data_IF_004243936048
#
_entry.id   IF_004243936048
#
_cell.length_a   1.000
_cell.length_b   1.000
_cell.length_c   1.000
_cell.angle_alpha   90.00
_cell.angle_beta   90.00
_cell.angle_gamma   90.00
#
_symmetry.space_group_name_H-M   'P 1'
#
loop_
_entity.id
_entity.type
_entity.pdbx_description
1 polymer ?
#
# COMPACT_ATOMS: atom_id res chain seq x y z
N UNK A 1 -30.06 3.32 -8.30
CA UNK A 1 -29.07 2.07 -9.33
C UNK A 1 -27.78 2.81 -9.62
N UNK A 2 -26.90 3.38 -9.11
CA UNK A 2 -25.93 4.16 -9.59
C UNK A 2 -25.03 2.79 -10.03
N UNK A 3 -24.53 3.33 -11.39
CA UNK A 3 -23.49 2.76 -11.90
C UNK A 3 -22.16 2.68 -11.08
N UNK A 4 -21.08 1.25 -10.90
CA UNK A 4 -20.01 1.85 -10.40
C UNK A 4 -18.74 2.01 -11.45
N UNK A 5 -18.18 3.07 -11.09
CA UNK A 5 -17.28 3.28 -12.48
C UNK A 5 -16.43 2.36 -12.77
N UNK A 6 -16.65 2.37 -14.00
CA UNK A 6 -15.70 1.05 -15.03
C UNK A 6 -13.76 1.48 -14.72
N UNK A 7 -13.21 1.64 -13.92
CA UNK A 7 -11.98 1.91 -14.06
C UNK A 7 -10.94 0.41 -13.72
N UNK A 8 -11.25 -0.38 -15.16
CA UNK A 8 -10.54 -1.94 -15.01
C UNK A 8 -9.74 -1.58 -15.89
N UNK A 9 -8.47 -2.21 -14.98
CA UNK A 9 -6.52 -2.81 -15.48
C UNK A 9 -5.30 -2.14 -15.68
N UNK A 10 -5.28 -0.95 -14.52
CA UNK A 10 -3.97 -0.51 -14.82
C UNK A 10 -2.65 -0.19 -13.86
N UNK A 11 -3.68 -0.43 -12.63
CA UNK A 11 -3.08 -0.03 -11.15
C UNK A 11 -1.78 -0.31 -10.78
N UNK A 12 -1.58 -2.01 -11.21
CA UNK A 12 -0.33 -2.64 -10.77
C UNK A 12 0.81 -3.08 -12.10
N UNK A 13 0.38 -2.44 -13.15
CA UNK A 13 0.71 -2.68 -14.41
C UNK A 13 2.28 -1.89 -13.99
N UNK A 14 3.20 -1.95 -14.85
CA UNK A 14 4.44 -1.35 -15.06
C UNK A 14 4.37 -0.05 -15.99
N UNK A 15 4.50 1.37 -15.71
CA UNK A 15 3.82 2.28 -16.50
C UNK A 15 4.84 3.21 -16.77
N UNK A 16 5.41 3.83 -18.12
CA UNK A 16 7.16 4.54 -18.52
C UNK A 16 6.86 5.60 -17.55
N UNK A 17 7.84 6.41 -17.74
CA UNK A 17 7.53 8.19 -17.00
C UNK A 17 8.56 9.04 -18.00
N UNK A 18 8.39 9.82 -18.67
CA UNK A 18 9.68 11.08 -18.83
C UNK A 18 10.36 11.90 -17.62
N UNK A 19 11.56 12.03 -17.51
CA UNK A 19 11.69 12.94 -17.07
C UNK A 19 11.17 13.86 -15.96
N UNK A 20 11.23 13.90 -15.21
CA UNK A 20 10.01 15.28 -14.40
C UNK A 20 8.99 14.81 -14.75
N UNK A 21 8.42 13.65 -15.07
CA UNK A 21 6.82 13.15 -14.98
C UNK A 21 6.79 12.52 -13.00
N UNK A 22 5.61 12.27 -13.04
CA UNK A 22 5.53 11.80 -11.37
C UNK A 22 4.19 10.68 -11.94
N UNK A 23 4.50 9.65 -11.02
CA UNK A 23 3.03 8.75 -10.67
C UNK A 23 2.32 8.89 -9.39
N UNK A 24 1.38 9.34 -9.15
CA UNK A 24 0.61 8.91 -8.23
C UNK A 24 -0.08 7.85 -7.67
N UNK A 25 -0.22 7.11 -6.66
CA UNK A 25 -1.05 5.52 -6.18
C UNK A 25 -1.81 6.23 -5.19
N UNK A 26 -3.12 6.18 -5.12
CA UNK A 26 -3.73 6.38 -3.71
C UNK A 26 -4.48 5.17 -3.73
N UNK A 27 -3.99 4.68 -2.49
CA UNK A 27 -4.83 3.15 -1.69
C UNK A 27 -5.56 3.63 -0.43
N UNK A 28 -6.62 3.38 0.03
CA UNK A 28 -7.39 3.76 1.06
C UNK A 28 -6.78 5.59 1.26
N UNK A 29 -6.28 5.14 2.58
CA UNK A 29 -6.16 6.90 2.87
C UNK A 29 -4.32 7.30 2.95
N UNK A 30 -3.89 6.66 1.83
CA UNK A 30 -2.94 6.55 1.49
C UNK A 30 -2.30 7.16 0.56
N UNK A 31 -1.82 8.14 0.00
CA UNK A 31 -0.83 8.43 -1.57
C UNK A 31 0.18 8.56 -1.98
N UNK A 32 1.07 7.31 -2.70
CA UNK A 32 2.51 6.79 -2.78
C UNK A 32 2.78 7.82 -4.09
N UNK A 33 3.69 9.16 -4.06
CA UNK A 33 4.05 9.30 -5.17
C UNK A 33 5.97 9.15 -5.64
N UNK A 34 5.55 8.76 -6.82
CA UNK A 34 7.13 8.60 -7.62
C UNK A 34 7.26 9.31 -8.74
N UNK A 35 8.29 10.61 -8.54
CA UNK A 35 8.77 11.37 -9.37
C UNK A 35 9.61 10.78 -10.55
N UNK A 36 10.31 10.90 -11.66
CA UNK A 36 11.46 10.45 -12.49
C UNK A 36 12.30 11.45 -12.71
N UNK A 37 13.33 11.63 -12.60
CA UNK A 37 14.58 12.51 -12.23
C UNK A 37 15.67 11.96 -13.83
N UNK A 38 16.71 12.77 -13.61
CA UNK A 38 17.86 12.75 -14.94
C UNK A 38 18.95 11.55 -14.20
N UNK A 39 18.78 10.94 -13.09
CA UNK A 39 19.42 9.89 -12.61
C UNK A 39 18.80 8.96 -11.47
N UNK A 40 17.74 9.03 -11.71
CA UNK A 40 17.07 8.06 -11.04
C UNK A 40 15.32 8.48 -10.87
N UNK A 41 14.93 8.17 -9.09
CA UNK A 41 13.47 8.43 -8.68
C UNK A 41 13.51 9.19 -7.68
N UNK A 42 12.49 10.22 -6.94
CA UNK A 42 12.00 10.47 -5.64
C UNK A 42 10.95 9.56 -5.50
N UNK A 43 10.65 9.64 -4.36
CA UNK A 43 9.34 8.95 -3.77
C UNK A 43 8.87 9.95 -2.41
N UNK A 44 7.96 9.27 -2.45
CA UNK A 44 6.96 10.11 -0.72
C UNK A 44 5.86 9.46 -0.59
N UNK A 45 5.52 9.40 0.62
CA UNK A 45 4.24 8.94 0.82
C UNK A 45 3.66 10.63 1.50
N UNK A 46 1.93 10.48 1.19
CA UNK A 46 1.43 11.09 1.97
C UNK A 46 0.09 10.81 2.44
N UNK A 47 -0.38 11.34 3.26
CA UNK A 47 -1.66 10.43 3.98
C UNK A 47 -2.03 11.74 3.61
N UNK A 48 -4.38 10.88 3.36
CA UNK A 48 -5.00 11.50 2.38
C UNK A 48 -6.54 11.68 3.48
N UNK A 49 -7.08 12.70 3.15
CA UNK A 49 -8.42 12.47 4.17
C UNK A 49 -9.58 11.83 3.45
N UNK A 50 -9.84 10.53 3.74
CA UNK A 50 -10.68 9.59 3.06
C UNK A 50 -12.06 10.50 2.42
N UNK A 51 -12.47 11.73 3.58
CA UNK A 51 -13.54 12.35 3.17
C UNK A 51 -13.63 13.31 2.29
N UNK A 52 -12.39 14.14 1.93
CA UNK A 52 -12.36 15.40 1.66
C UNK A 52 -11.65 14.82 -0.07
N UNK A 53 -11.25 13.45 -0.28
CA UNK A 53 -10.61 13.13 -1.69
C UNK A 53 -11.59 11.44 -2.16
N UNK A 54 -12.65 11.85 -2.32
CA UNK A 54 -13.44 10.60 -2.66
C UNK A 54 -13.71 10.44 -3.83
N UNK A 55 -12.90 11.54 -4.82
CA UNK A 55 -12.42 11.07 -6.30
C UNK A 55 -11.32 10.34 -6.74
N UNK A 56 -10.37 10.18 -5.37
CA UNK A 56 -9.00 9.68 -5.37
C UNK A 56 -9.01 8.07 -5.35
N UNK A 57 -9.79 7.48 -4.94
CA UNK A 57 -9.88 6.05 -4.56
C UNK A 57 -10.11 5.22 -6.22
N UNK A 58 -8.49 5.05 -6.68
CA UNK A 58 -7.97 3.41 -7.25
C UNK A 58 -7.93 3.92 -8.69
N UNK A 59 -6.48 5.05 -8.58
CA UNK A 59 -6.37 5.92 -9.93
C UNK A 59 -4.82 5.97 -9.55
N UNK A 60 -3.98 5.12 -10.64
CA UNK A 60 -2.49 5.35 -11.32
C UNK A 60 -2.79 6.71 -11.81
N UNK A 61 -2.70 7.64 -11.16
CA UNK A 61 -2.59 8.59 -12.29
C UNK A 61 -1.22 9.34 -12.83
N UNK A 62 -0.99 9.77 -14.12
CA UNK A 62 0.39 10.07 -14.37
C UNK A 62 -0.10 11.58 -14.09
N UNK A 63 0.75 12.35 -13.69
CA UNK A 63 0.84 13.67 -13.38
C UNK A 63 2.50 14.65 -14.14
N UNK A 64 1.80 15.65 -15.09
CA UNK A 64 3.04 16.30 -15.71
C UNK A 64 4.26 17.07 -14.85
N UNK A 65 3.56 17.17 -13.62
CA UNK A 65 4.37 17.91 -12.43
C UNK A 65 4.27 17.68 -11.33
N UNK A 66 4.94 18.06 -10.05
CA UNK A 66 5.01 17.22 -8.80
C UNK A 66 3.37 18.06 -7.79
N UNK A 67 2.73 17.14 -7.15
CA UNK A 67 1.82 17.84 -6.05
C UNK A 67 2.68 19.29 -5.60
N UNK A 68 1.39 20.37 -5.37
CA UNK A 68 1.69 21.43 -5.20
C UNK A 68 2.85 21.52 -4.28
N UNK A 69 3.68 22.99 -4.37
CA UNK A 69 4.72 23.04 -3.47
C UNK A 69 4.39 23.30 -1.96
N UNK A 70 3.16 23.64 -1.60
CA UNK A 70 2.96 23.88 -0.43
C UNK A 70 3.10 22.07 0.19
N UNK A 71 2.93 20.87 -0.09
CA UNK A 71 3.04 20.23 0.84
C UNK A 71 4.39 19.55 0.72
N UNK A 72 5.03 20.11 2.41
CA UNK A 72 6.56 19.15 2.31
C UNK A 72 6.50 17.74 2.40
N UNK A 73 6.84 17.16 1.51
CA UNK A 73 6.75 15.48 1.60
C UNK A 73 8.19 15.41 1.96
N UNK A 74 8.00 14.26 3.00
CA UNK A 74 9.80 13.77 3.27
C UNK A 74 9.85 12.46 1.85
N UNK A 75 10.70 13.35 1.05
CA UNK A 75 11.29 12.82 -0.34
C UNK A 75 12.69 11.52 0.24
N UNK A 76 12.56 10.23 -0.03
CA UNK A 76 13.43 9.45 -0.54
C UNK A 76 13.97 9.48 -1.67
N UNK A 77 15.39 9.54 -1.76
CA UNK A 77 15.49 9.85 -3.29
C UNK A 77 16.67 8.62 -3.87
N UNK A 78 16.40 8.08 -4.67
CA UNK A 78 17.03 6.74 -5.30
C UNK A 78 18.10 7.20 -6.19
N UNK A 79 19.13 6.93 -6.64
CA UNK A 79 19.69 6.99 -8.00
C UNK A 79 20.14 5.42 -8.69
N UNK A 80 20.21 5.80 -10.02
CA UNK A 80 20.07 4.57 -10.85
C UNK A 80 21.43 4.03 -11.83
N UNK A 81 21.69 3.10 -12.38
CA UNK A 81 22.63 3.40 -13.23
C UNK A 81 21.74 2.39 -14.48
N UNK A 82 21.45 3.20 -15.74
CA UNK A 82 20.82 2.55 -16.74
C UNK A 82 19.44 2.63 -17.40
N UNK A 83 18.70 2.26 -18.22
CA UNK A 83 17.66 2.38 -17.92
C UNK A 83 16.54 2.00 -16.85
N UNK A 84 15.85 2.62 -16.53
CA UNK A 84 14.43 2.71 -15.07
C UNK A 84 14.04 3.43 -15.17
N UNK A 85 12.98 4.03 -16.65
CA UNK A 85 12.06 4.60 -16.62
C UNK A 85 10.90 4.10 -16.08
N UNK A 86 10.64 2.84 -16.32
CA UNK A 86 9.34 2.19 -15.79
C UNK A 86 9.14 2.00 -14.22
N UNK A 87 8.35 1.88 -13.79
CA UNK A 87 7.49 2.14 -12.38
C UNK A 87 6.55 1.50 -12.55
N UNK A 88 5.90 0.93 -11.01
CA UNK A 88 4.93 0.39 -10.64
C UNK A 88 5.07 0.06 -9.26
N UNK A 89 3.36 0.24 -8.55
CA UNK A 89 2.84 -0.39 -7.56
C UNK A 89 3.05 -2.10 -7.18
N UNK A 90 3.05 -2.24 -6.41
CA UNK A 90 2.69 -4.11 -5.99
C UNK A 90 2.35 -3.98 -4.70
N UNK A 91 0.97 -4.91 -4.17
CA UNK A 91 0.42 -4.92 -2.85
C UNK A 91 1.63 -6.33 -2.58
N UNK A 92 1.63 -5.93 -1.41
CA UNK A 92 2.65 -7.18 -0.21
C UNK A 92 1.47 -7.25 0.71
N UNK A 93 1.92 -8.50 1.70
CA UNK A 93 1.05 -8.94 2.21
C UNK A 93 1.94 -8.20 4.22
N UNK A 94 1.35 -8.07 5.06
CA UNK A 94 1.75 -7.33 5.93
C UNK A 94 3.11 -8.07 6.51
N UNK A 95 3.88 -7.38 7.26
CA UNK A 95 5.31 -7.98 8.29
C UNK A 95 4.92 -8.82 9.01
N UNK A 96 3.94 -8.57 9.75
CA UNK A 96 3.47 -9.40 10.53
C UNK A 96 1.93 -10.11 10.74
N UNK A 97 1.85 -11.00 11.47
CA UNK A 97 0.45 -11.74 11.42
C UNK A 97 -0.24 -11.06 11.88
N UNK A 98 -1.80 -11.10 11.64
CA UNK A 98 -2.90 -10.49 12.09
C UNK A 98 -3.54 -11.68 12.75
N UNK A 99 -3.68 -11.34 14.60
CA UNK A 99 -4.30 -11.45 15.44
C UNK A 99 -5.99 -11.34 15.23
N UNK A 100 -6.61 -12.09 15.33
CA UNK A 100 -8.16 -12.05 15.23
C UNK A 100 -8.90 -12.54 16.75
N UNK A 101 -9.44 -11.71 17.53
CA UNK A 101 -10.30 -12.44 18.47
C UNK A 101 -11.87 -12.34 18.56
N UNK A 102 -12.44 -13.34 18.03
CA UNK A 102 -14.06 -13.46 18.22
C UNK A 102 -14.99 -12.77 19.26
N UNK A 103 -15.81 -11.73 19.30
CA UNK A 103 -16.66 -11.93 20.08
C UNK A 103 -16.83 -12.57 20.93
N UNK A 104 -17.06 -13.99 20.64
CA UNK A 104 -17.86 -15.21 21.40
C UNK A 104 -16.94 -16.29 21.16
N UNK A 105 -17.16 -17.33 22.03
CA UNK A 105 -16.56 -18.14 22.10
C UNK A 105 -17.05 -19.24 20.69
N UNK A 106 -16.05 -19.60 19.28
CA UNK A 106 -16.20 -20.37 18.19
C UNK A 106 -16.60 -21.84 19.05
N UNK A 107 -17.82 -22.81 18.82
CA UNK A 107 -17.50 -23.81 18.86
C UNK A 107 -17.66 -25.03 17.64
N UNK A 108 -16.50 -26.05 17.22
CA UNK A 108 -16.93 -26.74 16.34
C UNK A 108 -17.02 -28.01 16.61
N UNK A 109 -18.49 -28.41 16.45
CA UNK A 109 -19.09 -29.81 16.73
C UNK A 109 -17.96 -30.82 15.78
N UNK A 110 -18.29 -31.95 16.49
CA UNK A 110 -17.54 -33.32 15.95
C UNK A 110 -17.84 -33.43 14.69
N UNK A 111 -16.68 -33.64 13.53
CA UNK A 111 -17.09 -33.91 12.16
C UNK A 111 -17.22 -32.65 11.07
N UNK A 112 -17.31 -31.64 11.93
CA UNK A 112 -17.18 -30.62 11.09
C UNK A 112 -15.94 -29.74 10.69
N UNK A 113 -15.77 -28.92 9.84
CA UNK A 113 -14.81 -27.97 9.03
C UNK A 113 -15.40 -26.53 8.89
N UNK A 114 -14.25 -25.50 9.08
CA UNK A 114 -14.36 -24.03 9.32
C UNK A 114 -13.24 -23.35 8.53
N UNK A 115 -13.71 -22.55 7.34
CA UNK A 115 -12.97 -21.27 7.32
C UNK A 115 -12.85 -20.87 7.34
N UNK A 116 -11.84 -20.05 7.93
CA UNK A 116 -11.62 -18.34 8.51
C UNK A 116 -11.32 -17.63 7.29
N UNK A 117 -11.65 -16.07 6.72
CA UNK A 117 -10.73 -15.29 6.30
C UNK A 117 -11.17 -14.36 6.65
N UNK A 118 -9.81 -13.58 6.72
CA UNK A 118 -9.20 -12.44 7.83
C UNK A 118 -9.13 -11.27 6.51
N UNK A 119 -9.46 -10.26 6.28
CA UNK A 119 -9.06 -9.41 5.69
C UNK A 119 -8.13 -8.37 6.10
N UNK A 120 -6.83 -8.70 5.32
CA UNK A 120 -5.76 -7.28 5.72
C UNK A 120 -5.37 -6.54 5.06
N UNK A 121 -5.54 -5.52 5.55
CA UNK A 121 -5.06 -4.05 4.08
C UNK A 121 -3.50 -4.62 3.87
N UNK A 122 -3.23 -4.18 3.00
CA UNK A 122 -1.93 -4.92 2.08
C UNK A 122 -0.48 -3.51 2.48
N UNK A 123 0.02 -3.64 2.45
CA UNK A 123 1.61 -3.06 2.60
C UNK A 123 1.71 -2.96 0.63
N UNK A 124 1.86 -1.89 0.22
CA UNK A 124 2.32 -1.00 -1.26
C UNK A 124 3.73 -0.94 -1.22
N UNK A 125 4.23 -1.54 -2.14
CA UNK A 125 5.23 -1.21 -2.59
C UNK A 125 5.44 -0.53 -3.64
N UNK A 126 6.29 0.72 -4.21
CA UNK A 126 6.53 1.18 -5.50
C UNK A 126 8.74 0.50 -5.94
N UNK A 127 8.32 -0.24 -6.82
CA UNK A 127 9.29 -0.82 -7.79
C UNK A 127 9.45 -0.11 -9.25
N UNK A 128 10.69 -0.24 -9.33
CA UNK A 128 11.41 0.82 -10.22
C UNK A 128 12.18 0.12 -11.71
N UNK A 129 12.65 0.11 -12.83
CA UNK A 129 13.59 -0.56 -13.66
C UNK A 129 13.13 -1.72 -13.91
N UNK A 130 13.70 -2.28 -14.95
CA UNK A 130 13.61 -3.61 -15.40
C UNK A 130 14.27 -5.14 -14.12
N UNK A 131 14.80 -4.57 -13.34
CA UNK A 131 15.55 -4.86 -12.23
C UNK A 131 14.33 -5.47 -11.00
N UNK A 132 13.05 -4.68 -11.20
CA UNK A 132 11.98 -4.27 -10.16
C UNK A 132 12.81 -3.88 -8.47
N UNK A 133 13.22 -3.13 -8.60
CA UNK A 133 14.04 -2.22 -7.46
C UNK A 133 13.22 -1.87 -6.65
N UNK A 134 13.15 -2.47 -5.70
CA UNK A 134 12.37 -1.63 -4.30
C UNK A 134 12.39 -0.56 -3.93
N UNK A 135 11.79 0.55 -3.87
CA UNK A 135 12.16 2.19 -3.44
C UNK A 135 11.36 2.41 -2.79
N UNK A 136 10.26 2.24 -2.04
CA UNK A 136 9.73 2.32 -0.99
C UNK A 136 8.39 1.77 -0.67
N UNK A 137 8.13 1.11 0.59
CA UNK A 137 7.12 -0.10 0.73
C UNK A 137 6.15 1.08 2.28
N UNK A 138 4.88 0.65 1.97
CA UNK A 138 4.29 1.66 2.97
C UNK A 138 3.15 0.81 3.58
N UNK A 139 2.35 0.76 4.49
CA UNK A 139 1.18 -0.38 4.85
C UNK A 139 0.10 0.62 4.18
N UNK A 140 -0.89 -0.01 4.18
CA UNK A 140 -2.34 0.95 3.26
C UNK A 140 -3.00 1.56 4.44
N UNK A 141 -2.65 1.08 5.34
CA UNK A 141 -3.64 1.36 6.77
C UNK A 141 -2.89 0.79 7.57
N UNK A 142 -2.33 1.99 8.89
CA UNK A 142 -1.79 1.42 10.16
C UNK A 142 -2.49 0.77 10.91
N UNK A 143 -2.30 -0.83 11.33
CA UNK A 143 -3.14 -1.89 11.98
C UNK A 143 -2.65 -1.70 13.99
N UNK A 144 -3.12 -1.51 14.47
CA UNK A 144 -2.94 -1.90 15.93
C UNK A 144 -1.48 -2.86 15.75
N UNK A 145 -0.98 -2.62 16.95
CA UNK A 145 -0.09 -3.70 17.25
C UNK A 145 -0.76 -3.99 18.75
N UNK A 146 -0.15 -5.65 18.55
CA UNK A 146 -0.84 -6.45 20.13
C UNK A 146 0.28 -7.57 20.18
N UNK A 147 0.23 -8.21 21.62
CA UNK A 147 1.40 -9.22 21.52
C UNK A 147 0.62 -10.62 21.48
N UNK A 148 0.80 -11.69 20.83
CA UNK A 148 0.23 -13.06 21.00
C UNK A 148 1.57 -13.90 21.79
N UNK A 149 0.84 -14.02 22.83
CA UNK A 149 1.40 -15.23 23.67
C UNK A 149 1.05 -15.51 25.28
N UNK A 150 1.45 -16.40 25.57
CA UNK A 150 1.23 -16.59 26.92
C UNK A 150 1.15 -15.95 27.82
N UNK A 151 2.55 -15.18 27.88
CA UNK A 151 2.97 -13.99 28.80
C UNK A 151 3.69 -13.32 27.90
N UNK A 152 4.01 -11.93 28.62
CA UNK A 152 4.80 -11.01 27.93
C UNK A 152 6.54 -10.94 27.53
N UNK A 153 6.86 -12.39 27.76
CA UNK A 153 8.44 -12.92 27.31
C UNK A 153 8.49 -14.12 26.38
N UNK A 154 7.33 -14.85 26.59
CA UNK A 154 7.04 -16.01 25.00
C UNK A 154 5.62 -15.40 24.25
N UNK A 155 6.30 -15.20 23.23
CA UNK A 155 5.43 -14.35 21.97
C UNK A 155 6.01 -13.40 21.03
N UNK A 156 4.96 -13.35 20.31
CA UNK A 156 4.87 -12.46 19.40
C UNK A 156 4.47 -11.22 19.08
N UNK A 157 5.24 -9.91 18.21
CA UNK A 157 4.22 -8.89 18.18
C UNK A 157 3.47 -9.32 16.90
N UNK A 158 2.47 -9.07 16.78
CA UNK A 158 1.53 -9.06 15.89
C UNK A 158 0.49 -7.69 15.51
N UNK A 159 -0.52 -7.88 14.51
CA UNK A 159 -1.38 -6.42 14.57
C UNK A 159 -3.14 -6.99 15.03
N UNK A 160 -3.58 -6.44 15.61
CA UNK A 160 -5.05 -6.86 15.81
C UNK A 160 -5.77 -6.55 14.78
N UNK A 161 -6.99 -7.05 14.20
CA UNK A 161 -8.04 -7.02 13.84
C UNK A 161 -9.32 -7.28 14.48
N UNK A 162 -10.22 -6.14 14.34
CA UNK A 162 -11.46 -6.01 14.91
C UNK A 162 -12.60 -6.64 14.39
N UNK A 163 -12.43 -6.90 12.97
CA UNK A 163 -13.26 -7.36 11.79
C UNK A 163 -13.20 -8.90 12.24
N UNK A 164 -14.74 -9.37 12.28
CA UNK A 164 -14.56 -10.95 12.07
C UNK A 164 -14.73 -11.63 10.51
#
# INVERSE_FOLDING_TARGET
MNARPKAKKAWWKPITLETGQCAVWTVGAISLVACRTDFGWKCAVRSIDPVADLTAAGVCRKVPELPAPDEELDWQIFTFKGENDSIRAVPRTTDRAVVFKPDGTLILPPGEDVRLTLDSPPTIEIRAGKKESALLEHPSEVLSETWFGSNTTDGECCYSSTYP
#
